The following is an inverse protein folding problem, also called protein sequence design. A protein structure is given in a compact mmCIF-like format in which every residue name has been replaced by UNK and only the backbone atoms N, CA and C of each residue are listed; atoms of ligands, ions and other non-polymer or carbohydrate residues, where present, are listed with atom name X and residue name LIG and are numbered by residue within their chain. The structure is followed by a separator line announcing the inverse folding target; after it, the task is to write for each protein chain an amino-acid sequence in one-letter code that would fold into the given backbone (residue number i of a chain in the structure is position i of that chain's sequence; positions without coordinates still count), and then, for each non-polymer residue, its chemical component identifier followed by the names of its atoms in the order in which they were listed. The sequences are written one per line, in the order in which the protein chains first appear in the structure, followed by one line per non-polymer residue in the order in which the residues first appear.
data_IF_762834398073
#
_entry.id   IF_762834398073
#
_cell.length_a   1.000
_cell.length_b   1.000
_cell.length_c   1.000
_cell.angle_alpha   90.00
_cell.angle_beta   90.00
_cell.angle_gamma   90.00
#
_symmetry.space_group_name_H-M   'P 1'
#
loop_
_entity.id
_entity.type
_entity.pdbx_description
1 polymer ?
#
# COMPACT_ATOMS: atom_id res chain seq x y z
N UNK A 1 12.74 -13.20 -3.93
CA UNK A 1 11.96 -14.00 -2.99
C UNK A 1 12.78 -14.54 -1.87
N UNK A 2 11.84 -14.87 -1.21
CA UNK A 2 11.85 -15.59 0.69
C UNK A 2 11.47 -16.70 -0.14
N UNK A 3 11.26 -17.52 -0.98
CA UNK A 3 10.68 -19.03 -0.61
C UNK A 3 9.03 -19.08 -0.47
N UNK A 4 8.29 -17.87 -0.14
CA UNK A 4 6.66 -18.09 -0.24
C UNK A 4 5.94 -18.40 -0.89
N UNK A 5 5.04 -19.17 -0.75
CA UNK A 5 4.34 -19.41 -1.95
C UNK A 5 3.11 -18.27 -2.16
N UNK A 6 2.70 -18.07 -3.41
CA UNK A 6 1.79 -16.87 -3.86
C UNK A 6 1.00 -17.80 -4.26
N UNK A 7 -0.36 -17.98 -3.90
CA UNK A 7 -1.89 -18.09 -3.80
C UNK A 7 -2.29 -17.22 -4.94
N UNK A 8 -2.82 -17.44 -6.24
CA UNK A 8 -4.19 -16.79 -7.41
C UNK A 8 -5.32 -17.52 -6.90
N UNK A 9 -6.08 -16.78 -6.04
CA UNK A 9 -7.34 -17.85 -6.04
C UNK A 9 -8.76 -17.92 -7.20
N UNK A 10 -8.11 -16.84 -8.09
CA UNK A 10 -8.77 -16.88 -9.49
C UNK A 10 -8.54 -15.75 -10.40
N UNK A 11 -8.83 -15.70 -11.58
CA UNK A 11 -8.38 -14.57 -12.34
C UNK A 11 -9.20 -12.97 -12.46
N UNK A 12 -9.71 -13.21 -11.68
CA UNK A 12 -10.09 -11.77 -10.59
C UNK A 12 -10.43 -12.32 -9.19
N UNK A 13 -11.37 -11.15 -8.73
CA UNK A 13 -11.28 -10.59 -7.72
C UNK A 13 -12.22 -11.22 -7.20
N UNK A 14 -12.75 -12.43 -6.13
CA UNK A 14 -13.92 -12.84 -5.71
C UNK A 14 -13.78 -13.35 -4.13
N UNK A 15 -14.08 -12.40 -3.14
CA UNK A 15 -14.19 -12.55 -1.75
C UNK A 15 -14.87 -13.82 -1.18
N UNK A 16 -15.47 -14.85 -1.53
CA UNK A 16 -15.52 -16.15 -1.38
C UNK A 16 -15.00 -16.93 -1.44
N UNK A 17 -14.33 -17.09 -2.97
CA UNK A 17 -13.08 -17.78 -3.48
C UNK A 17 -11.66 -17.25 -2.84
N UNK A 18 -11.82 -16.05 -2.50
CA UNK A 18 -10.93 -15.76 -1.72
C UNK A 18 -10.88 -16.33 -0.17
N UNK A 19 -11.73 -16.13 0.40
CA UNK A 19 -11.55 -16.71 1.84
C UNK A 19 -11.78 -18.56 2.15
N UNK A 20 -12.53 -19.26 1.22
CA UNK A 20 -12.46 -20.58 0.60
C UNK A 20 -10.99 -20.38 0.69
N UNK A 21 -9.86 -19.94 -0.29
CA UNK A 21 -8.56 -20.61 -0.58
C UNK A 21 -7.91 -19.97 0.62
N UNK A 22 -7.80 -18.98 1.37
CA UNK A 22 -7.44 -18.83 2.45
C UNK A 22 -6.99 -19.42 3.54
N UNK A 23 -8.54 -20.42 3.65
CA UNK A 23 -8.87 -21.09 4.99
C UNK A 23 -7.73 -23.07 4.21
N UNK A 24 -7.83 -22.95 2.88
CA UNK A 24 -7.51 -24.16 2.12
C UNK A 24 -6.19 -24.58 2.28
N UNK A 25 -5.35 -23.04 1.53
CA UNK A 25 -3.88 -23.22 1.52
C UNK A 25 -3.46 -22.68 2.63
N UNK A 26 -4.51 -22.57 4.06
CA UNK A 26 -3.53 -22.22 5.25
C UNK A 26 -2.43 -20.93 5.35
N UNK A 27 -2.67 -19.58 4.23
CA UNK A 27 -2.37 -18.79 3.83
C UNK A 27 -1.93 -18.05 5.50
N UNK A 28 -0.82 -17.09 5.54
CA UNK A 28 -0.62 -16.39 6.61
C UNK A 28 -0.65 -14.75 6.15
N UNK A 29 -0.52 -14.96 5.09
CA UNK A 29 -0.53 -13.11 4.54
C UNK A 29 -1.70 -13.13 3.66
N UNK A 30 -2.24 -11.51 3.88
CA UNK A 30 -2.96 -11.32 2.29
C UNK A 30 -3.13 -9.69 2.15
N UNK A 31 -2.93 -9.88 0.78
CA UNK A 31 -2.55 -8.63 0.20
C UNK A 31 -3.53 -7.97 -0.61
N UNK A 32 -4.23 -6.68 -0.45
CA UNK A 32 -5.59 -6.30 -1.36
C UNK A 32 -5.18 -4.46 -1.38
N UNK A 33 -6.53 -4.29 -1.53
CA UNK A 33 -7.29 -2.79 -1.76
C UNK A 33 -8.37 -2.88 -0.01
N UNK A 34 -8.21 -1.71 0.49
CA UNK A 34 -9.41 -1.73 1.68
C UNK A 34 -10.97 -2.71 1.45
N UNK A 35 -11.09 -2.23 0.11
CA UNK A 35 -12.76 -2.77 0.01
C UNK A 35 -12.58 -4.46 -0.43
N UNK A 36 -11.47 -4.59 -0.77
CA UNK A 36 -11.44 -6.87 -1.08
C UNK A 36 -11.48 -6.70 0.68
N UNK A 37 -10.98 -6.00 1.75
CA UNK A 37 -10.94 -6.60 2.59
C UNK A 37 -12.29 -6.64 3.37
N UNK A 38 -13.23 -5.68 3.19
CA UNK A 38 -14.50 -5.25 3.64
C UNK A 38 -14.94 -6.46 2.94
N UNK A 39 -15.30 -6.72 1.60
CA UNK A 39 -15.99 -7.82 0.92
C UNK A 39 -15.67 -9.45 1.47
N UNK A 40 -14.49 -9.33 1.99
CA UNK A 40 -13.68 -10.85 2.39
C UNK A 40 -14.42 -10.62 4.16
N UNK A 41 -14.65 -9.74 4.53
CA UNK A 41 -14.90 -9.57 6.22
C UNK A 41 -16.90 -10.07 5.76
N UNK A 42 -17.18 -9.28 4.73
CA UNK A 42 -18.74 -9.63 4.89
C UNK A 42 -19.02 -11.15 4.39
N UNK A 43 -18.14 -11.86 3.75
CA UNK A 43 -18.20 -13.51 3.40
C UNK A 43 -18.16 -14.03 4.55
N UNK A 44 -17.13 -13.64 5.29
CA UNK A 44 -16.57 -14.18 6.84
C UNK A 44 -17.52 -14.21 8.19
N UNK A 45 -18.43 -13.36 7.74
CA UNK A 45 -19.72 -13.16 8.78
C UNK A 45 -20.80 -14.19 8.31
N UNK A 46 -20.62 -14.68 7.41
CA UNK A 46 -21.34 -15.83 7.00
C UNK A 46 -21.15 -17.06 7.41
N UNK A 47 -19.99 -17.72 7.62
CA UNK A 47 -19.29 -18.28 7.30
C UNK A 47 -18.71 -18.92 9.30
N UNK A 48 -18.29 -19.90 9.84
CA UNK A 48 -17.33 -19.57 10.44
C UNK A 48 -15.87 -20.47 9.94
N UNK A 49 -15.25 -19.44 8.95
CA UNK A 49 -13.74 -19.82 8.59
C UNK A 49 -12.83 -19.75 9.87
N UNK A 50 -12.24 -20.63 9.57
CA UNK A 50 -11.16 -20.80 10.87
C UNK A 50 -9.48 -19.81 9.77
N UNK A 51 -9.31 -18.57 10.09
CA UNK A 51 -8.14 -17.57 9.97
C UNK A 51 -6.87 -18.11 11.18
N UNK A 52 -7.07 -18.86 11.70
CA UNK A 52 -5.83 -18.77 12.91
C UNK A 52 -4.37 -18.85 12.21
N UNK A 53 -4.29 -19.37 10.85
CA UNK A 53 -3.15 -19.30 10.24
C UNK A 53 -2.54 -17.64 9.73
N UNK A 54 -3.66 -16.99 9.78
CA UNK A 54 -3.26 -15.76 9.16
C UNK A 54 -2.64 -14.61 10.05
N UNK A 55 -1.62 -13.79 10.10
CA UNK A 55 -1.09 -12.70 11.37
C UNK A 55 -0.49 -12.02 10.25
N UNK A 56 0.00 -11.19 8.99
CA UNK A 56 0.16 -10.12 8.22
C UNK A 56 -0.74 -9.75 7.17
N UNK A 57 -0.44 -8.52 6.63
CA UNK A 57 -0.80 -8.12 5.13
C UNK A 57 -0.70 -6.97 5.10
N UNK A 58 -0.84 -6.65 3.39
CA UNK A 58 -0.85 -5.13 3.44
C UNK A 58 -2.04 -4.74 2.50
N UNK A 59 -2.39 -3.86 2.83
CA UNK A 59 -3.37 -2.76 2.58
C UNK A 59 -2.99 -1.80 1.34
N UNK A 60 -3.06 -1.17 0.02
CA UNK A 60 -3.05 -0.21 -0.69
C UNK A 60 -3.55 0.10 -1.44
N UNK A 61 -3.01 1.27 -2.35
CA UNK A 61 -4.30 1.69 -3.14
C UNK A 61 -5.81 2.52 -2.96
N UNK A 62 -5.53 3.09 -1.86
CA UNK A 62 -6.75 3.51 -1.50
C UNK A 62 -6.57 4.01 0.68
N UNK A 63 -7.12 4.86 0.69
CA UNK A 63 -7.59 5.02 2.59
C UNK A 63 -7.96 4.03 3.06
N UNK A 64 -7.43 4.09 4.30
CA UNK A 64 -7.83 2.37 5.30
C UNK A 64 -8.52 2.67 6.23
N UNK A 65 -9.73 2.84 6.20
CA UNK A 65 -10.82 3.29 7.29
C UNK A 65 -10.03 2.19 8.62
N UNK A 66 -10.28 3.00 10.05
CA UNK A 66 -9.57 2.65 11.21
C UNK A 66 -10.62 1.55 11.63
N UNK A 67 -11.97 1.49 11.40
CA UNK A 67 -12.95 0.69 11.69
C UNK A 67 -12.39 -1.01 11.48
N UNK A 68 -12.13 -0.76 9.53
CA UNK A 68 -11.75 -1.73 8.56
C UNK A 68 -10.69 -2.84 9.30
N UNK A 69 -9.80 -1.65 9.65
CA UNK A 69 -8.57 -2.42 10.63
C UNK A 69 -8.66 -3.07 11.52
N UNK A 70 -9.54 -2.26 12.31
CA UNK A 70 -9.94 -3.05 13.66
C UNK A 70 -10.58 -4.50 13.23
N UNK A 71 -11.52 -4.83 12.62
CA UNK A 71 -12.07 -5.70 11.98
C UNK A 71 -10.94 -6.92 11.45
N UNK A 72 -10.60 -6.41 10.55
CA UNK A 72 -8.91 -6.83 10.02
C UNK A 72 -8.78 -8.00 10.79
N UNK A 73 -8.38 -6.86 12.13
CA UNK A 73 -6.99 -7.54 13.38
C UNK A 73 -7.80 -8.57 14.05
N UNK A 74 -8.96 -8.10 14.47
CA UNK A 74 -10.13 -8.83 15.48
C UNK A 74 -10.48 -10.28 14.82
N UNK A 75 -11.02 -9.88 13.31
CA UNK A 75 -11.73 -11.37 12.34
C UNK A 75 -11.30 -12.28 11.89
N UNK A 76 -9.94 -11.36 11.08
CA UNK A 76 -9.49 -12.41 10.23
C UNK A 76 -8.28 -12.47 10.59
N UNK A 77 -7.47 -12.26 12.40
CA UNK A 77 -6.36 -13.10 12.93
C UNK A 77 -5.24 -12.21 11.70
N UNK A 78 -5.24 -11.26 11.67
CA UNK A 78 -4.53 -10.20 10.64
C UNK A 78 -3.90 -8.97 11.67
N UNK A 79 -2.65 -9.46 12.75
CA UNK A 79 -2.33 -8.56 13.60
C UNK A 79 -1.37 -7.44 13.10
N UNK A 80 -0.72 -7.85 11.79
CA UNK A 80 0.56 -7.33 11.04
C UNK A 80 0.23 -6.68 10.12
N UNK A 81 -1.21 -5.63 9.79
CA UNK A 81 -1.22 -5.08 8.86
C UNK A 81 -0.62 -4.24 8.07
N UNK A 82 -0.05 -3.67 7.28
CA UNK A 82 0.63 -2.52 6.78
C UNK A 82 0.27 -2.23 6.35
N UNK A 83 0.17 -0.72 5.78
CA UNK A 83 -0.48 0.22 5.05
C UNK A 83 0.46 0.76 3.78
N UNK A 84 0.72 0.92 2.75
CA UNK A 84 1.69 1.29 1.97
C UNK A 84 1.13 2.36 0.55
N UNK A 85 1.82 3.00 -0.40
CA UNK A 85 1.59 4.10 -0.99
C UNK A 85 2.69 3.46 -1.95
N UNK A 86 2.48 3.67 -3.10
CA UNK A 86 2.89 3.69 -4.43
C UNK A 86 2.44 3.32 -5.91
N UNK A 87 2.63 3.41 -6.83
CA UNK A 87 2.44 3.14 -8.28
C UNK A 87 3.20 2.57 -8.95
N UNK A 88 2.68 1.88 -10.30
CA UNK A 88 3.60 0.82 -10.80
C UNK A 88 4.68 1.28 -11.37
N UNK A 89 4.93 2.99 -11.65
CA UNK A 89 6.15 3.95 -12.35
C UNK A 89 7.36 3.66 -10.67
N UNK A 90 7.12 3.23 -9.90
CA UNK A 90 7.88 3.41 -8.25
C UNK A 90 8.32 1.66 -8.14
N UNK A 91 7.72 0.75 -8.76
CA UNK A 91 8.04 -0.78 -8.88
C UNK A 91 7.13 -1.26 -6.72
N UNK A 92 6.66 -1.81 -6.34
CA UNK A 92 5.49 -0.18 -6.26
C UNK A 92 5.37 0.30 -5.36
N UNK A 93 5.80 0.22 -3.90
CA UNK A 93 6.22 1.05 -3.27
C UNK A 93 7.31 2.02 -2.65
N UNK A 94 6.63 3.17 -2.13
CA UNK A 94 7.51 4.09 -2.10
C UNK A 94 7.55 4.12 -0.15
N UNK A 95 6.32 4.21 -0.09
CA UNK A 95 6.40 4.19 1.72
C UNK A 95 4.99 3.05 1.88
N UNK A 96 5.70 3.03 3.27
CA UNK A 96 4.70 1.93 4.17
C UNK A 96 5.17 2.10 5.47
N UNK A 97 3.85 2.04 6.24
CA UNK A 97 4.14 1.85 7.73
C UNK A 97 4.51 0.49 8.51
N UNK A 98 4.94 0.90 9.52
CA UNK A 98 5.61 -0.28 10.35
C UNK A 98 4.70 -0.98 10.67
N UNK A 99 4.42 -2.20 11.72
CA UNK A 99 3.82 -2.94 11.72
C UNK A 99 3.48 -2.43 13.32
N UNK A 100 4.49 -1.84 14.46
CA UNK A 100 4.57 -1.62 15.38
C UNK A 100 4.06 -0.02 15.57
N UNK A 101 3.96 0.63 14.31
CA UNK A 101 3.22 1.92 14.17
C UNK A 101 1.71 1.75 14.90
N UNK A 102 1.12 3.12 15.92
CA UNK A 102 0.52 3.26 16.02
C UNK A 102 -1.04 2.83 15.45
N UNK A 103 -1.78 2.71 15.23
CA UNK A 103 -3.07 1.81 14.15
C UNK A 103 -3.56 3.35 13.95
N UNK A 104 -4.09 4.48 14.65
CA UNK A 104 -3.92 5.80 14.06
C UNK A 104 -2.88 6.35 13.05
N UNK A 105 -1.86 5.91 13.42
CA UNK A 105 -0.78 6.27 12.07
C UNK A 105 -0.74 5.85 11.06
N UNK A 106 -1.32 4.45 11.15
CA UNK A 106 -1.12 3.83 10.28
C UNK A 106 -2.71 3.34 9.28
N UNK A 107 -3.70 4.08 9.86
CA UNK A 107 -4.66 4.39 9.30
C UNK A 107 -4.88 5.68 9.01
N UNK A 108 -4.01 6.84 9.32
CA UNK A 108 -3.81 8.14 8.67
C UNK A 108 -3.50 8.80 7.56
N UNK A 109 -1.98 7.96 7.61
CA UNK A 109 -0.64 7.83 6.58
C UNK A 109 -0.35 6.92 5.83
N UNK A 110 0.63 7.10 4.91
CA UNK A 110 0.96 6.19 4.31
C UNK A 110 1.93 5.43 4.49
N UNK A 111 2.72 5.93 5.94
CA UNK A 111 3.85 5.51 6.50
C UNK A 111 5.28 6.23 6.00
N UNK A 112 6.26 6.04 6.30
CA UNK A 112 7.29 6.85 6.19
C UNK A 112 8.39 5.93 4.71
N UNK A 113 9.06 6.57 4.28
CA UNK A 113 9.92 6.29 2.90
C UNK A 113 10.52 5.44 3.09
N UNK A 114 10.38 3.98 1.96
CA UNK A 114 11.71 2.93 2.06
C UNK A 114 12.73 3.40 1.96
N UNK A 115 13.93 1.97 2.62
CA UNK A 115 15.28 2.41 2.35
C UNK A 115 15.84 2.61 1.01
N UNK A 116 16.42 3.78 0.97
CA UNK A 116 17.14 4.20 -0.71
C UNK A 116 16.36 4.63 -1.86
N UNK A 117 15.27 5.21 -0.97
CA UNK A 117 13.94 6.20 -1.77
C UNK A 117 14.12 7.18 -1.19
N UNK A 118 14.55 8.46 -1.97
CA UNK A 118 14.55 9.96 -1.71
C UNK A 118 13.01 10.46 -2.10
N UNK A 119 12.90 11.18 -1.26
CA UNK A 119 11.15 11.89 -1.36
C UNK A 119 11.46 13.68 -1.29
N UNK A 120 10.36 13.88 -2.01
CA UNK A 120 10.26 15.41 -2.05
C UNK A 120 8.63 15.69 -1.85
N UNK A 121 8.50 17.03 -1.17
CA UNK A 121 7.34 17.48 -1.55
C UNK A 121 7.46 18.61 -2.15
N UNK A 122 6.70 19.17 -3.55
CA UNK A 122 6.75 20.41 -4.02
C UNK A 122 5.74 21.43 -4.66
N UNK A 123 6.03 22.79 -4.73
CA UNK A 123 4.78 23.38 -4.98
C UNK A 123 4.73 23.23 -6.80
N UNK A 124 3.87 24.34 -7.50
CA UNK A 124 3.68 24.41 -8.61
C UNK A 124 5.24 24.94 -9.34
N UNK A 125 5.87 25.40 -8.82
CA UNK A 125 7.37 25.62 -9.39
C UNK A 125 8.53 24.71 -9.51
N UNK A 126 7.90 23.47 -8.42
CA UNK A 126 8.70 22.80 -8.41
C UNK A 126 9.58 22.67 -7.38
N UNK A 127 9.24 23.95 -6.52
CA UNK A 127 9.95 24.71 -5.01
C UNK A 127 9.68 23.17 -3.76
N UNK A 128 10.38 22.73 -3.12
CA UNK A 128 10.25 22.25 -2.10
C UNK A 128 9.32 23.17 -1.03
N UNK A 129 8.30 22.42 -0.46
CA UNK A 129 7.39 22.88 0.53
C UNK A 129 7.78 22.43 2.02
N UNK A 130 7.55 23.68 2.94
CA UNK A 130 7.90 23.73 4.43
C UNK A 130 7.43 21.94 4.24
N UNK A 131 7.45 21.37 5.78
CA UNK A 131 6.90 20.60 6.54
C UNK A 131 5.72 20.82 6.99
N UNK A 132 4.60 20.05 7.09
CA UNK A 132 2.98 20.24 7.35
C UNK A 132 2.49 21.30 6.40
N UNK A 133 3.19 21.23 5.12
CA UNK A 133 2.12 22.26 3.84
C UNK A 133 2.38 20.94 2.38
N UNK A 134 1.38 20.90 2.11
CA UNK A 134 0.67 20.60 0.40
C UNK A 134 1.31 20.66 -0.36
N UNK A 135 1.46 19.64 -1.14
CA UNK A 135 2.00 19.72 -2.64
C UNK A 135 2.27 18.43 -3.42
N UNK A 136 2.82 18.26 -4.45
CA UNK A 136 3.02 17.19 -5.32
C UNK A 136 4.55 16.49 -4.87
N UNK A 137 4.01 15.22 -4.29
CA UNK A 137 5.15 14.00 -4.15
C UNK A 137 5.68 13.65 -5.26
N UNK A 138 6.94 13.86 -5.15
CA UNK A 138 7.98 13.58 -5.84
C UNK A 138 9.04 12.61 -5.49
N UNK A 139 9.17 11.18 -6.20
CA UNK A 139 10.09 10.06 -5.86
C UNK A 139 11.25 10.20 -6.74
N UNK A 140 12.45 9.61 -6.01
CA UNK A 140 13.40 9.42 -6.85
C UNK A 140 14.27 8.13 -6.20
N UNK A 141 14.88 6.59 -6.96
CA UNK A 141 15.81 6.00 -6.04
C UNK A 141 15.58 4.61 -7.17
N UNK A 142 16.44 3.63 -6.76
CA UNK A 142 16.28 2.30 -7.69
C UNK A 142 14.93 1.81 -8.14
N UNK A 143 14.05 2.15 -7.36
CA UNK A 143 12.51 1.23 -7.84
C UNK A 143 11.74 2.46 -9.08
N UNK A 144 12.00 3.47 -9.21
CA UNK A 144 11.70 4.96 -10.17
C UNK A 144 12.33 3.60 -11.83
N UNK A 145 10.90 3.70 -12.38
CA UNK A 145 10.54 3.07 -13.77
C UNK A 145 11.95 3.76 -14.25
N UNK A 146 12.54 3.59 -15.79
CA UNK A 146 13.20 3.80 -16.88
C UNK A 146 12.30 4.53 -17.29
N UNK A 147 11.16 4.20 -18.29
CA UNK A 147 10.52 4.72 -19.06
C UNK A 147 9.44 4.46 -18.98
N UNK A 148 8.46 5.18 -19.47
CA UNK A 148 6.91 4.52 -20.42
C UNK A 148 7.56 3.81 -22.07
N UNK A 149 7.13 2.40 -22.46
CA UNK A 149 7.45 1.88 -23.45
C UNK A 149 7.28 2.55 -24.70
N UNK A 150 8.38 3.19 -25.27
CA UNK A 150 7.81 4.06 -26.48
C UNK A 150 6.96 4.98 -26.51
N UNK A 151 7.11 5.66 -25.24
CA UNK A 151 6.34 6.99 -25.01
C UNK A 151 7.75 7.70 -24.79
N UNK A 152 8.24 8.40 -25.29
CA UNK A 152 9.66 9.11 -24.66
C UNK A 152 8.76 10.62 -24.39
N UNK A 153 7.86 10.97 -24.85
CA UNK A 153 7.58 12.15 -24.70
C UNK A 153 6.34 12.23 -22.75
N UNK A 154 5.70 11.52 -22.72
CA UNK A 154 5.09 11.27 -21.80
C UNK A 154 6.44 10.45 -20.48
N UNK A 155 7.14 9.99 -21.06
CA UNK A 155 8.36 9.67 -19.95
C UNK A 155 9.06 10.85 -19.29
N UNK A 156 9.27 11.51 -20.52
CA UNK A 156 9.98 13.40 -20.13
C UNK A 156 8.82 14.57 -19.52
N UNK A 157 7.24 13.98 -19.25
CA UNK A 157 6.51 15.44 -18.65
C UNK A 157 7.01 14.48 -17.30
N UNK A 158 6.66 13.17 -17.12
CA UNK A 158 6.99 12.49 -15.51
C UNK A 158 7.91 12.65 -14.70
N UNK A 159 9.51 12.28 -15.57
CA UNK A 159 10.30 12.10 -15.04
C UNK A 159 11.30 13.24 -15.33
N UNK A 160 11.77 14.37 -14.28
CA UNK A 160 12.60 15.18 -14.11
C UNK A 160 13.21 15.42 -13.61
N UNK A 161 14.83 15.26 -13.69
CA UNK A 161 16.05 15.57 -13.21
C UNK A 161 16.45 14.67 -12.30
N UNK A 162 15.91 13.48 -12.73
CA UNK A 162 15.62 12.07 -11.95
C UNK A 162 14.73 12.15 -10.75
N UNK A 163 13.70 12.70 -10.93
CA UNK A 163 13.03 12.62 -10.03
C UNK A 163 11.46 12.45 -10.53
N UNK A 164 10.76 11.47 -10.54
CA UNK A 164 9.22 10.78 -11.15
C UNK A 164 8.44 12.08 -9.99
N UNK A 165 7.54 12.52 -10.87
CA UNK A 165 6.47 13.43 -10.36
C UNK A 165 5.24 12.13 -10.14
N UNK A 166 4.51 11.99 -9.31
CA UNK A 166 3.69 11.27 -8.89
C UNK A 166 2.12 11.65 -9.62
N UNK A 167 1.75 12.85 -9.66
CA UNK A 167 0.80 13.25 -9.59
C UNK A 167 -0.05 13.75 -8.29
N UNK A 168 -0.05 12.81 -7.20
CA UNK A 168 -0.56 12.45 -5.98
C UNK A 168 -0.07 13.88 -5.14
N UNK A 169 -0.75 14.40 -3.99
CA UNK A 169 -0.42 15.38 -3.61
C UNK A 169 -0.76 14.81 -2.22
N UNK A 170 0.35 15.41 -1.38
CA UNK A 170 0.94 14.95 -0.10
C UNK A 170 1.36 15.72 0.86
N UNK A 171 1.62 15.78 2.34
CA UNK A 171 2.42 16.60 3.26
C UNK A 171 3.14 15.78 4.23
N UNK A 172 4.28 15.68 4.54
CA UNK A 172 5.01 15.67 5.59
C UNK A 172 4.65 16.08 6.91
N UNK A 173 4.01 15.36 7.85
CA UNK A 173 4.37 15.35 9.40
C UNK A 173 5.78 15.75 9.81
N UNK A 174 5.65 15.79 11.23
CA UNK A 174 6.99 16.57 12.04
C UNK A 174 7.51 14.99 12.52
N UNK A 175 6.94 13.90 12.01
CA UNK A 175 7.24 12.77 12.51
C UNK A 175 7.98 11.73 11.13
N UNK A 176 7.65 12.58 9.74
CA UNK A 176 8.57 11.72 8.68
C UNK A 176 7.39 10.90 7.90
N UNK A 177 6.35 10.94 8.36
CA UNK A 177 5.32 10.40 7.79
C UNK A 177 4.19 11.21 6.99
#
# INVERSE_FOLDING_TARGET
SKGAAIIFPGESFNAKETLDVLVKEKCTALYGVPTMFVAILEELNKSSSDLSNMRTGIMAGALCPIEVMKKVNDLMNIKEVTICYGMTETSPVSFQSFVDDPTEKRCKTVGRVHPHIEVKIVDKYNKIVPISEQGELCTRGYSVMKEYWNDVNTTNEVINDGWMHTGDLGVFDEDGF
#
